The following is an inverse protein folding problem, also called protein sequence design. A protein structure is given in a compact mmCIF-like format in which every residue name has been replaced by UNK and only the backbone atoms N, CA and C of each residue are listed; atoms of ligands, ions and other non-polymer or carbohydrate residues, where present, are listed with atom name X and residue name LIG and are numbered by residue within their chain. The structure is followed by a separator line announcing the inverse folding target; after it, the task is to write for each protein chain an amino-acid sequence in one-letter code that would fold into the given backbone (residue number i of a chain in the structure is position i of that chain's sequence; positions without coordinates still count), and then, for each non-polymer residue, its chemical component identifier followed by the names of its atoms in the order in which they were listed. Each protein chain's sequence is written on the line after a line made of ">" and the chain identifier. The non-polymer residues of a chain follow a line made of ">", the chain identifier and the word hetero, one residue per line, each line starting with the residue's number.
data_IF_323040497108
#
_entry.id   IF_323040497108
#
_cell.length_a   1.000
_cell.length_b   1.000
_cell.length_c   1.000
_cell.angle_alpha   90.00
_cell.angle_beta   90.00
_cell.angle_gamma   90.00
#
_symmetry.space_group_name_H-M   'P 1'
#
loop_
_entity.id
_entity.type
_entity.pdbx_description
1 polymer ?
#
# COMPACT_ATOMS: atom_id res chain seq x y z
N UNK A 1 16.80 0.17 17.68
CA UNK A 1 15.68 1.96 17.32
C UNK A 1 16.15 2.76 16.34
N UNK A 2 15.83 2.71 15.42
CA UNK A 2 16.13 3.57 13.87
C UNK A 2 15.65 3.23 12.82
N UNK A 3 14.47 1.87 12.27
CA UNK A 3 14.80 1.49 11.27
C UNK A 3 13.48 2.41 10.69
N UNK A 4 13.73 3.54 9.46
CA UNK A 4 12.89 3.73 8.87
C UNK A 4 11.89 2.90 7.97
N UNK A 5 10.49 2.99 7.54
CA UNK A 5 9.54 2.31 7.02
C UNK A 5 9.27 3.14 6.08
N UNK A 6 8.34 2.27 4.94
CA UNK A 6 7.32 3.34 4.33
C UNK A 6 6.04 3.06 5.05
N UNK A 7 5.07 4.12 4.72
CA UNK A 7 3.56 4.40 5.33
C UNK A 7 3.38 4.62 4.17
N UNK A 8 1.70 4.01 3.38
CA UNK A 8 1.03 4.85 2.96
C UNK A 8 -0.37 4.96 3.34
N UNK A 9 -0.74 6.56 3.00
CA UNK A 9 -2.16 6.73 3.27
C UNK A 9 -3.01 7.00 1.95
N UNK A 10 -3.94 6.28 2.23
CA UNK A 10 -5.06 6.39 1.19
C UNK A 10 -6.10 6.51 1.56
N UNK A 11 -7.09 7.05 0.46
CA UNK A 11 -8.31 7.26 0.59
C UNK A 11 -9.34 6.40 -0.86
N UNK A 12 -10.23 5.86 -0.93
CA UNK A 12 -11.38 4.96 -1.34
C UNK A 12 -11.65 6.45 -2.16
N UNK A 13 -11.47 6.66 -3.98
CA UNK A 13 -12.34 7.64 -4.43
C UNK A 13 -13.77 7.66 -4.64
N UNK A 14 -14.15 6.68 -4.09
CA UNK A 14 -15.99 6.59 -3.86
C UNK A 14 -16.14 6.34 -2.22
N UNK A 15 -17.06 6.63 -1.76
CA UNK A 15 -17.80 6.17 -0.62
C UNK A 15 -17.44 4.83 -0.21
N UNK A 16 -18.34 4.48 -1.20
CA UNK A 16 -19.00 2.89 -1.47
C UNK A 16 -17.88 1.81 -1.68
N UNK A 17 -16.53 2.22 -2.11
CA UNK A 17 -15.56 1.60 -2.56
C UNK A 17 -14.64 0.95 -1.14
N UNK A 18 -15.11 -0.25 -1.29
CA UNK A 18 -14.57 -1.22 -0.41
C UNK A 18 -12.63 -1.48 -0.28
N UNK A 19 -11.67 -0.84 0.38
CA UNK A 19 -10.59 -0.86 0.09
C UNK A 19 -9.90 -1.97 0.97
N UNK A 20 -9.77 -3.22 -0.45
CA UNK A 20 -8.78 -4.15 0.06
C UNK A 20 -7.45 -3.43 0.24
N UNK A 21 -6.68 -3.80 1.37
CA UNK A 21 -5.19 -3.30 1.93
C UNK A 21 -4.30 -4.76 1.18
N UNK A 22 -4.89 -5.73 1.40
CA UNK A 22 -3.59 -7.14 0.66
C UNK A 22 -3.58 -7.11 -0.71
N UNK A 23 -5.08 -6.90 -1.62
CA UNK A 23 -4.92 -6.78 -2.94
C UNK A 23 -4.09 -5.67 -3.40
N UNK A 24 -4.12 -4.30 -2.82
CA UNK A 24 -3.22 -3.35 -2.97
C UNK A 24 -1.50 -3.48 -2.78
N UNK A 25 -1.50 -3.97 -1.76
CA UNK A 25 0.22 -4.72 -1.50
C UNK A 25 0.73 -5.65 -2.58
N UNK A 26 -0.21 -6.33 -2.64
CA UNK A 26 -0.14 -7.46 -3.68
C UNK A 26 0.16 -6.76 -5.42
N UNK A 27 -0.78 -5.82 -5.71
CA UNK A 27 -0.25 -5.78 -6.79
C UNK A 27 0.77 -4.33 -6.66
N UNK A 28 1.25 -3.62 -5.61
CA UNK A 28 2.23 -3.04 -5.20
C UNK A 28 3.86 -3.86 -5.41
N UNK A 29 3.44 -4.96 -4.99
CA UNK A 29 4.41 -5.81 -5.35
C UNK A 29 5.09 -6.35 -6.66
N UNK A 30 4.01 -6.69 -7.60
CA UNK A 30 4.36 -6.94 -8.73
C UNK A 30 4.49 -5.77 -9.73
N UNK A 31 4.95 -4.48 -9.13
CA UNK A 31 5.05 -3.31 -9.80
C UNK A 31 6.27 -2.58 -9.44
N UNK A 32 6.55 -2.73 -8.41
CA UNK A 32 8.09 -2.24 -7.62
C UNK A 32 8.82 -3.13 -6.93
N UNK A 33 9.99 -2.96 -6.71
CA UNK A 33 10.91 -3.61 -5.93
C UNK A 33 10.36 -3.74 -4.11
N UNK A 34 10.34 -5.13 -3.96
CA UNK A 34 10.66 -5.17 -2.36
C UNK A 34 10.54 -3.51 -1.49
N UNK A 35 11.13 -3.29 -1.13
CA UNK A 35 11.55 -2.29 -0.65
C UNK A 35 10.97 -0.97 -0.62
N UNK A 36 9.94 -1.02 -1.94
CA UNK A 36 9.71 0.27 -2.06
C UNK A 36 7.52 0.09 -1.53
N UNK A 37 7.68 -0.90 -1.35
CA UNK A 37 6.12 -1.40 -0.74
C UNK A 37 5.80 -1.37 0.56
N UNK A 38 5.02 -0.07 0.88
CA UNK A 38 5.03 0.60 2.34
C UNK A 38 3.83 -1.28 3.26
#
# INVERSE_FOLDING_TARGET
>A
PGDKRLVAYVIAQHFETVLDIEHLRSHLQGTLPDYMVP
#
